data_IF_977895253770
#
_entry.id   IF_977895253770
#
_cell.length_a   1.000
_cell.length_b   1.000
_cell.length_c   1.000
_cell.angle_alpha   90.00
_cell.angle_beta   90.00
_cell.angle_gamma   90.00
#
_symmetry.space_group_name_H-M   'P 1'
#
loop_
_entity.id
_entity.type
_entity.pdbx_description
1 polymer ?
#
# COMPACT_ATOMS: atom_id res chain seq x y z
N UNK A 1 19.53 -46.38 -7.18
CA UNK A 1 20.02 -44.70 -7.08
C UNK A 1 19.19 -43.27 -6.68
N UNK A 2 18.90 -43.12 -5.21
CA UNK A 2 17.25 -42.81 -4.28
C UNK A 2 17.55 -41.60 -4.61
N UNK A 3 16.18 -41.47 -4.80
CA UNK A 3 15.19 -40.15 -4.85
C UNK A 3 15.29 -39.91 -2.95
N UNK A 4 15.64 -38.51 -2.61
CA UNK A 4 14.59 -38.07 -1.60
C UNK A 4 15.19 -36.30 -0.88
N UNK A 5 13.80 -36.01 -0.69
CA UNK A 5 13.75 -34.91 0.23
C UNK A 5 15.00 -33.33 0.74
N UNK A 6 14.44 -32.67 0.17
CA UNK A 6 13.17 -31.59 0.84
C UNK A 6 13.83 -30.51 2.09
N UNK A 7 13.90 -29.62 2.34
CA UNK A 7 13.33 -29.00 3.46
C UNK A 7 14.66 -27.67 3.67
N UNK A 8 14.12 -26.23 3.37
CA UNK A 8 13.11 -25.33 4.11
C UNK A 8 14.07 -25.38 5.76
N UNK A 9 14.43 -24.02 6.12
CA UNK A 9 14.82 -24.12 7.70
C UNK A 9 15.52 -22.66 7.66
N UNK A 10 14.42 -21.28 7.50
CA UNK A 10 13.79 -20.56 8.82
C UNK A 10 15.19 -20.32 9.93
N UNK A 11 15.61 -19.25 9.78
CA UNK A 11 15.39 -18.21 10.82
C UNK A 11 14.86 -16.50 10.35
N UNK A 12 13.58 -16.28 10.85
CA UNK A 12 13.14 -16.14 11.91
C UNK A 12 14.00 -15.37 12.75
N UNK A 13 13.37 -13.67 13.62
CA UNK A 13 11.78 -13.30 13.43
C UNK A 13 12.63 -11.87 14.28
N UNK A 14 12.03 -10.87 13.85
CA UNK A 14 11.57 -9.77 14.86
C UNK A 14 10.99 -8.94 14.10
N UNK A 15 9.47 -8.81 14.15
CA UNK A 15 8.80 -7.77 14.33
C UNK A 15 7.61 -7.67 15.09
N UNK A 16 7.31 -7.67 16.25
CA UNK A 16 5.88 -7.94 17.11
C UNK A 16 4.63 -6.29 16.79
N UNK A 17 4.54 -6.50 15.47
CA UNK A 17 3.31 -5.52 15.65
C UNK A 17 2.06 -6.76 15.37
N UNK A 18 0.96 -7.12 16.89
CA UNK A 18 -0.02 -7.61 16.56
C UNK A 18 -1.05 -6.43 16.93
N UNK A 19 -1.77 -5.84 15.37
CA UNK A 19 -2.62 -5.01 15.36
C UNK A 19 -3.30 -5.99 14.35
N UNK A 20 -4.21 -6.16 14.87
CA UNK A 20 -5.57 -6.77 13.76
C UNK A 20 -4.97 -7.49 12.00
N UNK A 21 -5.56 -8.46 11.99
CA UNK A 21 -5.66 -9.28 10.45
C UNK A 21 -6.82 -8.53 9.44
N UNK A 22 -6.49 -7.30 9.66
CA UNK A 22 -7.06 -6.55 8.25
C UNK A 22 -6.10 -7.06 7.09
N UNK A 23 -6.72 -7.85 6.41
CA UNK A 23 -6.27 -8.31 5.06
C UNK A 23 -5.70 -7.02 4.16
N UNK A 24 -4.73 -6.82 3.71
CA UNK A 24 -3.76 -6.02 3.42
C UNK A 24 -3.07 -6.49 2.44
N UNK A 25 -2.94 -5.59 1.11
CA UNK A 25 -1.56 -5.72 0.21
C UNK A 25 -0.93 -4.68 0.12
N UNK A 26 0.35 -5.54 0.06
CA UNK A 26 1.80 -4.29 -0.12
C UNK A 26 2.16 -3.92 -1.07
N UNK A 27 2.31 -2.74 -1.59
CA UNK A 27 2.71 -2.25 -2.86
C UNK A 27 4.07 -1.40 -2.47
N UNK A 28 5.10 -1.60 -3.67
CA UNK A 28 6.00 -1.25 -3.31
C UNK A 28 6.22 -0.37 -4.60
N UNK A 29 5.57 -0.47 -5.79
CA UNK A 29 6.26 0.17 -7.35
C UNK A 29 4.30 0.80 -7.65
N UNK A 30 4.90 2.38 -7.86
CA UNK A 30 3.76 3.08 -8.46
C UNK A 30 2.78 1.94 -9.42
N UNK A 31 3.27 1.46 -10.10
CA UNK A 31 3.33 0.25 -11.57
C UNK A 31 2.19 -0.79 -11.11
N UNK A 32 2.85 -1.27 -9.73
CA UNK A 32 1.90 -2.57 -8.86
C UNK A 32 0.73 -2.19 -8.51
N UNK A 33 0.61 -0.65 -7.75
CA UNK A 33 -0.47 -0.55 -7.26
C UNK A 33 -1.75 -0.06 -8.15
N UNK A 34 -0.94 0.57 -9.71
CA UNK A 34 -2.60 1.26 -10.62
C UNK A 34 -2.81 0.23 -11.03
N UNK A 35 -1.78 -0.76 -11.43
CA UNK A 35 -2.38 -1.88 -11.99
C UNK A 35 -3.18 -2.94 -11.36
N UNK A 36 -3.33 -2.65 -10.01
CA UNK A 36 -4.23 -3.32 -9.10
C UNK A 36 -5.42 -2.67 -8.82
N UNK A 37 -5.29 -1.43 -8.76
CA UNK A 37 -6.61 -0.38 -8.46
C UNK A 37 -7.52 -0.42 -10.03
N UNK A 38 -6.65 -0.70 -11.22
CA UNK A 38 -7.73 -0.61 -12.42
C UNK A 38 -8.70 -1.98 -12.39
N UNK A 39 -8.32 -3.06 -11.16
CA UNK A 39 -8.40 -4.47 -11.44
C UNK A 39 -9.59 -4.23 -10.95
N UNK A 40 -9.31 -3.52 -9.39
CA UNK A 40 -10.24 -3.78 -8.33
C UNK A 40 -11.79 -3.06 -8.53
N UNK A 41 -12.04 -1.98 -9.38
CA UNK A 41 -13.09 -1.92 -9.86
C UNK A 41 -13.63 -0.38 -9.09
N UNK A 42 -15.25 -0.84 -8.22
CA UNK A 42 -15.43 0.30 -7.94
C UNK A 42 -15.89 0.24 -6.37
N UNK A 43 -14.65 -0.70 -5.37
CA UNK A 43 -14.85 -0.23 -4.47
C UNK A 43 -13.88 0.59 -3.50
N UNK A 44 -13.91 1.07 -2.31
CA UNK A 44 -13.50 2.13 -1.31
C UNK A 44 -12.37 1.09 -0.94
N UNK A 45 -11.45 1.88 -0.73
CA UNK A 45 -9.88 0.97 -0.34
C UNK A 45 -9.46 2.47 0.64
N UNK A 46 -8.69 1.74 1.56
CA UNK A 46 -8.05 2.71 2.41
C UNK A 46 -6.45 1.97 2.30
N UNK A 47 -6.22 3.35 2.45
CA UNK A 47 -4.27 2.97 2.25
C UNK A 47 -3.56 3.40 2.96
N UNK A 48 -2.48 3.21 3.62
CA UNK A 48 -1.25 3.45 4.54
C UNK A 48 0.39 3.33 4.03
N UNK A 49 0.37 4.56 3.57
CA UNK A 49 1.62 4.91 2.72
C UNK A 49 2.87 4.90 3.97
N UNK A 50 3.69 3.70 3.95
CA UNK A 50 4.75 3.82 4.97
C UNK A 50 6.10 4.07 4.28
N UNK A 51 6.77 5.87 5.23
CA UNK A 51 7.77 6.16 4.86
C UNK A 51 8.71 5.33 4.88
N UNK A 52 10.18 5.44 4.42
CA UNK A 52 11.62 4.45 5.03
C UNK A 52 11.73 5.33 6.21
N UNK A 53 11.72 6.73 6.14
CA UNK A 53 11.27 7.26 7.67
C UNK A 53 10.47 8.28 7.98
N UNK A 54 9.85 8.49 8.98
CA UNK A 54 8.72 9.48 9.47
C UNK A 54 7.37 8.54 10.00
N UNK A 55 6.21 9.49 10.33
CA UNK A 55 4.82 8.53 10.24
C UNK A 55 4.49 8.16 8.87
N UNK A 56 3.78 6.71 9.42
CA UNK A 56 3.01 6.52 8.01
C UNK A 56 1.91 7.60 7.80
N UNK A 57 1.18 7.77 7.07
CA UNK A 57 0.21 8.42 6.22
C UNK A 57 -1.10 7.67 6.01
N UNK A 58 -2.24 7.99 6.27
CA UNK A 58 -3.53 7.30 5.93
C UNK A 58 -4.50 7.82 4.54
N UNK A 59 -4.83 7.31 3.85
CA UNK A 59 -5.67 8.25 2.89
C UNK A 59 -6.65 7.13 2.48
N UNK A 60 -8.17 7.76 2.03
CA UNK A 60 -9.27 6.69 1.57
C UNK A 60 -9.39 7.36 0.58
N UNK A 61 -9.43 5.95 -0.52
CA UNK A 61 -10.30 6.10 -1.75
C UNK A 61 -11.71 5.90 -2.20
N UNK A 62 -12.02 6.92 -2.56
CA UNK A 62 -13.91 7.35 -3.34
C UNK A 62 -13.92 7.03 -4.56
N UNK A 63 -14.15 5.41 -4.82
CA UNK A 63 -14.46 4.66 -6.07
C UNK A 63 -15.70 5.45 -6.80
N UNK A 64 -16.41 6.08 -6.26
CA UNK A 64 -17.38 6.65 -7.18
C UNK A 64 -17.13 8.16 -7.47
N UNK A 65 -16.54 8.75 -6.85
CA UNK A 65 -15.67 10.01 -7.18
C UNK A 65 -14.52 9.91 -7.75
N UNK A 66 -14.02 8.79 -7.93
CA UNK A 66 -12.77 8.72 -8.21
C UNK A 66 -11.48 9.33 -7.93
N UNK A 67 -11.60 9.61 -6.29
CA UNK A 67 -10.99 11.04 -5.44
C UNK A 67 -10.29 10.06 -3.89
N UNK A 68 -8.82 10.58 -4.02
CA UNK A 68 -8.08 9.80 -3.09
C UNK A 68 -7.91 11.09 -1.88
N UNK A 69 -8.09 10.97 -0.41
CA UNK A 69 -8.14 11.84 0.27
C UNK A 69 -7.68 11.80 1.35
N UNK A 70 -6.49 12.58 1.76
CA UNK A 70 -5.69 12.46 3.24
C UNK A 70 -6.08 12.62 4.44
N UNK A 71 -6.57 11.53 4.89
CA UNK A 71 -7.13 11.31 6.51
C UNK A 71 -6.55 12.61 7.26
N UNK A 72 -5.04 12.97 7.32
CA UNK A 72 -4.58 13.92 8.45
C UNK A 72 -5.21 15.42 8.27
N UNK A 73 -5.62 15.73 7.07
CA UNK A 73 -5.71 17.32 6.66
C UNK A 73 -7.00 17.28 5.83
N UNK A 74 -7.69 15.97 4.89
CA UNK A 74 -8.74 16.00 4.18
C UNK A 74 -7.98 17.10 2.90
N UNK A 75 -6.72 17.09 2.49
CA UNK A 75 -6.23 16.97 1.06
C UNK A 75 -6.47 15.63 0.41
N UNK A 76 -7.38 16.56 -1.00
CA UNK A 76 -7.71 15.37 -1.81
C UNK A 76 -7.27 15.45 -2.91
N UNK A 77 -6.65 14.67 -3.47
CA UNK A 77 -5.98 13.85 -4.78
C UNK A 77 -7.00 14.36 -6.00
N UNK A 78 -6.98 14.99 -6.59
CA UNK A 78 -7.98 15.08 -8.29
C UNK A 78 -7.94 14.23 -9.30
N UNK A 79 -6.99 13.12 -8.96
CA UNK A 79 -6.52 12.26 -10.28
C UNK A 79 -5.50 11.03 -9.44
N UNK A 80 -5.65 9.91 -10.10
CA UNK A 80 -4.70 8.62 -9.06
C UNK A 80 -3.27 9.27 -9.55
N UNK A 81 -3.01 9.52 -10.53
CA UNK A 81 -1.48 9.98 -11.18
C UNK A 81 -1.04 10.69 -10.15
N UNK A 82 -1.39 11.92 -9.39
CA UNK A 82 -0.90 13.22 -8.59
C UNK A 82 -0.64 12.04 -7.25
N UNK A 83 -2.25 11.45 -6.65
CA UNK A 83 -1.45 10.67 -5.86
C UNK A 83 -0.30 9.60 -5.62
N UNK A 84 -0.46 8.87 -6.71
CA UNK A 84 1.00 8.13 -6.75
C UNK A 84 1.61 8.39 -7.12
N UNK A 85 2.24 9.79 -7.49
CA UNK A 85 3.12 11.05 -7.59
C UNK A 85 3.73 11.10 -6.34
N UNK A 86 2.39 11.60 -5.66
CA UNK A 86 3.09 12.12 -4.09
C UNK A 86 3.04 11.27 -3.25
N UNK A 87 2.65 9.86 -3.28
CA UNK A 87 2.77 9.07 -2.77
C UNK A 87 4.09 8.02 -2.98
N UNK A 88 4.71 7.95 -3.97
CA UNK A 88 5.82 7.29 -3.96
C UNK A 88 6.83 8.03 -4.28
N UNK A 89 6.26 9.74 -4.18
CA UNK A 89 7.34 10.97 -4.51
C UNK A 89 8.23 10.92 -5.41
N UNK A 90 7.55 10.87 -6.42
CA UNK A 90 8.20 11.32 -8.08
C UNK A 90 8.65 12.77 -7.86
N UNK A 91 10.16 12.88 -6.96
CA UNK A 91 10.90 14.53 -6.58
C UNK A 91 11.65 14.53 -8.10
N UNK A 92 11.79 15.22 -8.20
CA UNK A 92 12.98 15.69 -9.95
C UNK A 92 13.94 14.80 -9.96
N UNK A 93 14.42 14.47 -8.71
CA UNK A 93 15.56 13.26 -8.67
C UNK A 93 15.09 12.05 -8.38
N UNK A 94 13.84 11.75 -8.22
CA UNK A 94 13.75 10.30 -8.43
C UNK A 94 14.12 9.56 -6.87
N UNK A 95 13.80 9.86 -5.56
CA UNK A 95 14.17 9.28 -4.81
C UNK A 95 12.47 8.91 -3.79
N UNK A 96 12.47 7.87 -3.87
CA UNK A 96 10.92 7.16 -3.28
C UNK A 96 11.29 7.48 -1.67
N UNK A 97 10.48 8.07 -0.83
CA UNK A 97 10.52 7.96 0.22
C UNK A 97 9.42 7.33 0.91
N UNK A 98 8.38 6.79 0.13
CA UNK A 98 8.19 5.87 0.85
C UNK A 98 8.38 4.39 0.35
N UNK A 99 8.51 3.24 1.92
CA UNK A 99 8.55 2.36 1.37
C UNK A 99 8.03 1.28 0.96
N UNK A 100 7.09 1.37 1.34
CA UNK A 100 5.75 0.50 0.81
C UNK A 100 4.37 1.23 1.03
N UNK A 101 3.65 0.88 0.36
CA UNK A 101 2.06 1.52 0.65
C UNK A 101 1.00 0.18 1.05
N UNK A 102 0.36 -0.15 2.12
CA UNK A 102 -0.93 -0.77 2.46
C UNK A 102 -1.55 -0.65 2.38
N UNK A 103 -2.74 -1.64 1.00
CA UNK A 103 -3.76 -1.45 0.57
C UNK A 103 -4.58 -2.10 1.48
N UNK A 104 -5.43 -1.26 2.59
CA UNK A 104 -6.57 -2.64 3.00
C UNK A 104 -7.90 -2.71 3.06
N UNK A 105 -8.32 -3.62 3.80
CA UNK A 105 -9.95 -3.89 2.57
C UNK A 105 -10.73 -3.64 4.33
N UNK A 106 -11.09 -3.40 3.70
CA UNK A 106 -12.24 -3.40 5.20
C UNK A 106 -13.18 -4.25 4.85
N UNK A 107 -13.01 -5.44 5.62
CA UNK A 107 -14.29 -6.49 5.36
C UNK A 107 -15.37 -5.98 5.82
N UNK A 108 -16.07 -5.99 5.20
CA UNK A 108 -17.90 -5.91 5.84
C UNK A 108 -18.08 -7.01 6.66
N UNK A 109 -18.62 -5.94 8.09
CA UNK A 109 -18.83 -6.90 9.46
C UNK A 109 -19.92 -8.15 8.74
#
# INVERSE_FOLDING_TARGET
MNEKHVSFGKKSVNEHHNMDRAQSIRFRTPDDLQMYLERVGKQDLNFQACPISGTPENFHFNSHEQVVTRERDGFSFDTMDDFLCYTFQCDREGYSRTEYIDVKFNQPE
#
